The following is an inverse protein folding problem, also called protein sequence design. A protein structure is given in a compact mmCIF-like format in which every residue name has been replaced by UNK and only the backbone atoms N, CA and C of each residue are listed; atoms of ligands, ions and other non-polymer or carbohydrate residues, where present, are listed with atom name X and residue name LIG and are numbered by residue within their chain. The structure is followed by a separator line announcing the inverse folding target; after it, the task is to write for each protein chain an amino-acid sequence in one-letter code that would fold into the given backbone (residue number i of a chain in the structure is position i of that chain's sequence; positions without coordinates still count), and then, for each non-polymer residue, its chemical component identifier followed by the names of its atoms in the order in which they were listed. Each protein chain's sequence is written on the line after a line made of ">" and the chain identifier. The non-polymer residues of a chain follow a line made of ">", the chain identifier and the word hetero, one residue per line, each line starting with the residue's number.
data_IF_896957363743
#
_entry.id   IF_896957363743
#
_cell.length_a   1.000
_cell.length_b   1.000
_cell.length_c   1.000
_cell.angle_alpha   90.00
_cell.angle_beta   90.00
_cell.angle_gamma   90.00
#
_symmetry.space_group_name_H-M   'P 1'
#
loop_
_entity.id
_entity.type
_entity.pdbx_description
1 polymer ?
#
# COMPACT_ATOMS: atom_id res chain seq x y z
N UNK A 1 -17.41 20.89 25.45
CA UNK A 1 -16.18 20.38 24.93
C UNK A 1 -16.70 19.65 23.62
N UNK A 2 -16.13 20.75 22.47
CA UNK A 2 -16.31 19.52 21.04
C UNK A 2 -15.30 19.32 20.61
N UNK A 3 -15.59 17.81 20.15
CA UNK A 3 -14.78 16.96 19.19
C UNK A 3 -14.56 17.37 17.98
N UNK A 4 -13.53 17.45 17.82
CA UNK A 4 -13.12 17.94 16.19
C UNK A 4 -13.20 16.69 15.62
N UNK A 5 -14.29 15.88 15.22
CA UNK A 5 -13.90 14.86 13.94
C UNK A 5 -13.91 15.78 12.47
N UNK A 6 -12.42 16.06 12.12
CA UNK A 6 -12.42 16.43 10.39
C UNK A 6 -11.26 15.99 10.06
N UNK A 7 -11.40 14.85 10.22
CA UNK A 7 -10.22 14.10 9.39
C UNK A 7 -11.15 13.20 8.15
N UNK A 8 -10.50 13.59 6.83
CA UNK A 8 -10.67 12.80 5.60
C UNK A 8 -10.68 11.07 5.86
N UNK A 9 -11.51 10.21 5.63
CA UNK A 9 -10.70 9.34 5.56
C UNK A 9 -10.02 8.73 4.40
N UNK A 10 -9.24 8.10 4.47
CA UNK A 10 -8.06 7.87 3.65
C UNK A 10 -8.78 7.18 2.36
N UNK A 11 -8.68 7.54 0.91
CA UNK A 11 -8.81 7.15 -0.35
C UNK A 11 -8.05 6.70 -1.25
N UNK A 12 -7.93 5.92 -1.62
CA UNK A 12 -6.88 5.26 -2.96
C UNK A 12 -7.47 4.90 -4.51
N UNK A 13 -6.82 5.85 -5.45
CA UNK A 13 -7.48 6.45 -6.84
C UNK A 13 -6.24 5.26 -7.76
N UNK A 14 -6.92 3.69 -8.14
CA UNK A 14 -5.81 3.70 -8.85
C UNK A 14 -5.96 3.20 -10.17
N UNK A 15 -5.47 2.90 -10.91
CA UNK A 15 -5.91 1.84 -12.57
C UNK A 15 -4.14 0.35 -12.76
N UNK A 16 -5.11 -0.51 -13.53
CA UNK A 16 -3.97 -1.63 -14.26
C UNK A 16 -4.00 -1.50 -15.17
N UNK A 17 -3.05 -1.98 -15.63
CA UNK A 17 -3.32 -1.97 -17.46
C UNK A 17 -3.07 -3.66 -17.57
N UNK A 18 -2.96 -4.36 -19.10
CA UNK A 18 -3.34 -5.63 -19.13
C UNK A 18 -1.61 -6.31 -18.78
N UNK A 19 -1.10 -5.79 -18.64
CA UNK A 19 0.73 -6.01 -18.14
C UNK A 19 0.17 -5.99 -17.18
N UNK A 20 -0.78 -6.14 -15.60
CA UNK A 20 -0.98 -5.90 -14.55
C UNK A 20 0.22 -4.42 -13.98
N UNK A 21 0.65 -3.86 -14.69
CA UNK A 21 1.08 -2.83 -14.30
C UNK A 21 0.21 -1.55 -13.47
N UNK A 22 0.72 -1.12 -12.24
CA UNK A 22 -0.77 0.00 -11.26
C UNK A 22 -0.04 1.15 -11.23
N UNK A 23 -0.32 2.23 -11.42
CA UNK A 23 -0.61 3.39 -11.55
C UNK A 23 -1.33 4.52 -10.72
N UNK A 24 -1.26 5.00 -9.30
CA UNK A 24 -2.31 5.44 -8.41
C UNK A 24 -2.15 6.83 -7.48
N UNK A 25 -2.63 7.32 -6.84
CA UNK A 25 -2.18 7.97 -5.49
C UNK A 25 -3.13 7.71 -4.16
N UNK A 26 -2.97 7.77 -4.13
CA UNK A 26 -3.32 7.82 -2.21
C UNK A 26 -3.26 8.55 -1.34
N UNK A 27 -4.70 8.86 -0.58
CA UNK A 27 -4.53 9.79 -0.03
C UNK A 27 -4.67 9.58 1.47
N UNK A 28 -3.62 10.09 2.39
CA UNK A 28 -4.07 9.72 3.42
C UNK A 28 -5.27 10.37 4.76
N UNK A 29 -5.26 10.11 5.76
CA UNK A 29 -6.27 10.42 6.51
C UNK A 29 -5.58 12.31 7.28
N UNK A 30 -4.55 12.45 6.62
CA UNK A 30 -3.70 14.12 6.83
C UNK A 30 -3.95 15.04 5.83
N UNK A 31 -4.40 13.67 4.74
CA UNK A 31 -4.53 14.96 2.94
C UNK A 31 -3.00 14.67 2.58
N UNK A 32 -2.20 13.82 3.04
CA UNK A 32 -1.01 13.49 2.93
C UNK A 32 -1.03 12.91 1.34
N UNK A 33 -0.99 13.22 0.10
CA UNK A 33 -0.63 12.12 -1.72
C UNK A 33 0.13 11.85 -1.38
N UNK A 34 0.15 10.89 -1.66
CA UNK A 34 1.57 9.15 -2.04
C UNK A 34 1.16 9.02 -3.39
N UNK A 35 1.85 9.08 -4.20
CA UNK A 35 2.25 8.53 -5.54
C UNK A 35 2.12 6.79 -5.73
N UNK A 36 1.68 6.10 -6.06
CA UNK A 36 1.24 4.64 -5.95
C UNK A 36 1.67 4.20 -7.73
N UNK A 37 2.69 3.46 -7.53
CA UNK A 37 3.21 2.37 -8.67
C UNK A 37 3.11 1.22 -8.34
N UNK A 38 2.86 0.05 -9.40
CA UNK A 38 2.84 -1.33 -8.59
C UNK A 38 3.12 -2.07 -9.95
N UNK A 39 2.85 -3.56 -9.50
CA UNK A 39 2.69 -4.50 -10.26
C UNK A 39 1.63 -5.46 -9.79
N UNK A 40 0.95 -6.14 -10.47
CA UNK A 40 -0.02 -7.32 -10.01
C UNK A 40 0.86 -8.45 -10.79
N UNK A 41 0.82 -10.13 -10.17
CA UNK A 41 1.18 -10.89 -10.84
C UNK A 41 0.84 -12.03 -9.98
N UNK A 42 0.18 -12.58 -10.48
CA UNK A 42 -0.25 -14.39 -9.99
C UNK A 42 -1.44 -13.93 -8.75
N UNK A 43 -0.66 -14.43 -7.66
CA UNK A 43 -0.78 -13.99 -6.39
C UNK A 43 -0.91 -13.39 -5.47
N UNK A 44 0.57 -12.41 -6.29
CA UNK A 44 1.37 -11.07 -5.70
C UNK A 44 0.75 -9.66 -5.91
N UNK A 45 0.72 -8.77 -5.76
CA UNK A 45 0.63 -7.20 -5.65
C UNK A 45 1.48 -6.70 -4.62
N UNK A 46 2.47 -6.37 -5.49
CA UNK A 46 3.68 -5.29 -5.14
C UNK A 46 3.12 -3.77 -5.80
N UNK A 47 3.01 -2.80 -4.57
CA UNK A 47 2.76 -1.67 -4.75
C UNK A 47 3.94 -0.44 -3.82
N UNK A 48 4.48 0.07 -4.84
CA UNK A 48 5.48 1.28 -4.56
C UNK A 48 4.77 2.39 -4.12
N UNK A 49 5.02 2.83 -2.50
CA UNK A 49 4.20 4.51 -2.31
C UNK A 49 5.51 5.34 -2.43
N UNK A 50 5.25 6.84 -2.44
CA UNK A 50 5.72 7.92 -2.73
C UNK A 50 5.70 9.08 -2.21
N UNK A 51 5.59 9.81 -0.82
CA UNK A 51 5.46 11.08 -1.01
C UNK A 51 6.41 12.27 -1.51
N UNK A 52 5.85 13.16 -2.03
CA UNK A 52 6.86 13.72 -3.20
C UNK A 52 7.50 14.73 -2.20
N UNK A 53 9.16 14.33 -2.04
CA UNK A 53 10.47 14.63 -1.32
C UNK A 53 10.48 14.63 0.08
N UNK A 54 9.22 13.14 0.22
CA UNK A 54 9.65 12.88 1.44
C UNK A 54 9.79 11.36 1.61
N UNK A 55 9.35 10.57 2.53
CA UNK A 55 9.31 9.60 2.64
C UNK A 55 8.57 7.92 1.38
N UNK A 56 9.42 6.97 1.16
CA UNK A 56 8.83 6.72 0.29
C UNK A 56 8.80 5.11 0.82
N UNK A 57 8.63 3.84 0.27
CA UNK A 57 8.33 2.31 0.69
C UNK A 57 7.31 1.64 -0.05
N UNK A 58 7.13 0.71 0.30
CA UNK A 58 6.50 -0.60 -0.90
C UNK A 58 5.89 -1.29 0.47
N UNK A 59 4.44 -2.08 -0.60
CA UNK A 59 3.51 -2.57 0.10
C UNK A 59 3.58 -4.37 -0.59
N UNK A 60 3.85 -5.38 -0.06
CA UNK A 60 3.90 -6.89 -0.63
C UNK A 60 2.77 -7.53 -0.13
N UNK A 61 1.51 -7.58 -0.80
CA UNK A 61 0.53 -8.18 -0.90
C UNK A 61 0.74 -9.57 -1.28
N UNK A 62 0.46 -10.36 -0.39
CA UNK A 62 0.53 -12.25 -1.25
C UNK A 62 -0.61 -13.06 -0.83
N UNK A 63 -1.76 -13.61 -1.59
CA UNK A 63 -2.59 -14.81 -1.53
C UNK A 63 -1.49 -15.89 -1.16
N UNK A 64 -2.14 -16.94 -0.14
CA UNK A 64 -1.83 -18.01 0.42
C UNK A 64 -3.11 -18.96 -0.22
N UNK A 65 -3.15 -19.93 -1.10
CA UNK A 65 -4.24 -20.48 -1.39
C UNK A 65 -4.77 -21.28 -1.01
N UNK A 66 -3.63 -22.31 -0.14
CA UNK A 66 -3.56 -23.61 0.49
C UNK A 66 -4.55 -22.99 2.18
N UNK A 67 -4.51 -21.80 2.63
CA UNK A 67 -5.00 -21.56 4.00
C UNK A 67 -6.02 -20.40 3.58
N UNK A 68 -6.30 -19.84 2.60
CA UNK A 68 -7.19 -18.34 2.28
C UNK A 68 -6.69 -17.59 3.39
N UNK A 69 -5.59 -17.26 2.97
CA UNK A 69 -4.66 -16.18 3.76
C UNK A 69 -4.17 -14.99 2.81
N UNK A 70 -3.93 -13.58 2.94
CA UNK A 70 -3.96 -12.83 2.88
C UNK A 70 -2.25 -12.08 3.52
N UNK A 71 -1.02 -12.08 3.11
CA UNK A 71 0.05 -11.86 3.78
C UNK A 71 0.21 -10.29 3.46
N UNK A 72 0.67 -9.58 4.21
CA UNK A 72 0.75 -7.68 3.74
C UNK A 72 2.60 -7.47 4.35
N UNK A 73 3.56 -6.91 3.84
CA UNK A 73 4.48 -6.90 4.06
C UNK A 73 4.61 -5.28 3.74
N UNK A 74 4.61 -4.36 4.73
CA UNK A 74 5.20 -2.83 4.70
C UNK A 74 6.12 -2.80 4.87
N UNK A 75 7.07 -2.22 3.78
CA UNK A 75 8.50 -1.51 3.86
C UNK A 75 8.98 0.09 3.74
N UNK A 76 9.77 0.19 4.46
CA UNK A 76 10.23 1.80 4.37
C UNK A 76 11.31 1.72 3.50
N UNK A 77 11.76 2.61 2.51
CA UNK A 77 13.00 2.48 2.31
C UNK A 77 14.20 3.81 3.37
N UNK A 78 14.65 3.45 3.42
CA UNK A 78 16.08 4.30 4.43
C UNK A 78 16.74 3.95 2.72
N UNK A 79 17.73 4.94 2.91
CA UNK A 79 18.76 5.42 2.24
C UNK A 79 18.15 4.81 0.55
N UNK A 80 18.99 3.36 0.33
CA UNK A 80 18.79 2.95 -1.07
C UNK A 80 18.34 1.52 -0.49
N UNK A 81 17.58 1.41 0.32
CA UNK A 81 17.48 -0.36 1.61
C UNK A 81 15.75 -0.01 1.43
N UNK A 82 14.81 -1.23 0.80
CA UNK A 82 13.66 -1.26 1.69
C UNK A 82 13.94 -2.04 2.87
N UNK A 83 13.49 -1.47 4.32
CA UNK A 83 13.30 -2.28 5.77
C UNK A 83 12.15 -2.66 5.89
N UNK A 84 11.80 -3.74 6.28
CA UNK A 84 10.36 -4.08 6.76
C UNK A 84 10.25 -3.24 7.83
N UNK A 85 8.92 -3.02 8.20
CA UNK A 85 8.76 -2.32 9.66
C UNK A 85 7.29 -2.77 9.49
N UNK A 86 6.31 -3.94 9.11
CA UNK A 86 5.08 -3.92 9.77
C UNK A 86 4.67 -5.18 8.64
N UNK A 87 4.12 -6.16 9.42
CA UNK A 87 3.59 -7.04 8.76
C UNK A 87 1.79 -7.87 9.52
N UNK A 88 1.14 -7.65 8.75
CA UNK A 88 -0.34 -8.59 8.62
C UNK A 88 -0.17 -9.81 8.02
N UNK A 89 -1.19 -10.51 8.74
CA UNK A 89 -1.88 -11.48 7.93
C UNK A 89 -3.46 -11.72 8.14
N UNK A 90 -4.26 -11.75 6.99
CA UNK A 90 -5.85 -11.84 6.77
C UNK A 90 -6.28 -12.80 6.48
N UNK A 91 -7.05 -13.89 7.32
CA UNK A 91 -7.84 -14.87 6.71
C UNK A 91 -9.32 -14.20 6.11
N UNK A 92 -9.85 -15.04 4.74
CA UNK A 92 -11.34 -14.88 5.09
C UNK A 92 -12.11 -15.73 6.04
N UNK A 93 -13.50 -15.16 6.29
CA UNK A 93 -14.06 -15.53 7.42
C UNK A 93 -15.61 -16.31 6.47
#
# INVERSE_FOLDING_TARGET
>A
MNEVQNGMAARTFYQWDDSGKINGQWFDSRGKQLELTGHLHENELLVYWKEKGGEQGKSHYRYQPEDDTWVVQDYIKIKEVYQLFAEASYRRK
#
